data_IF_803103584680
#
_entry.id   IF_803103584680
#
_cell.length_a   1.000
_cell.length_b   1.000
_cell.length_c   1.000
_cell.angle_alpha   90.00
_cell.angle_beta   90.00
_cell.angle_gamma   90.00
#
_symmetry.space_group_name_H-M   'P 1'
#
loop_
_entity.id
_entity.type
_entity.pdbx_description
1 polymer ?
#
# COMPACT_ATOMS: atom_id res chain seq x y z
N UNK A 1 -34.91 39.52 -42.52
CA UNK A 1 -35.19 38.49 -42.62
C UNK A 1 -35.28 38.26 -41.04
N UNK A 2 -35.85 37.99 -40.58
CA UNK A 2 -35.57 37.35 -39.01
C UNK A 2 -35.80 35.72 -39.07
N UNK A 3 -35.03 35.12 -38.33
CA UNK A 3 -35.40 33.61 -38.21
C UNK A 3 -36.35 33.49 -37.54
N UNK A 4 -36.94 32.26 -37.88
CA UNK A 4 -37.81 31.29 -37.53
C UNK A 4 -37.42 30.31 -36.31
N UNK A 5 -38.24 30.72 -35.05
CA UNK A 5 -37.76 29.58 -34.16
C UNK A 5 -38.43 28.55 -34.18
N UNK A 6 -37.71 27.19 -33.72
CA UNK A 6 -38.33 25.79 -33.62
C UNK A 6 -39.61 25.62 -33.08
N UNK A 7 -40.15 25.05 -33.09
CA UNK A 7 -41.53 24.39 -32.46
C UNK A 7 -40.72 23.64 -31.14
N UNK A 8 -41.43 24.35 -30.28
CA UNK A 8 -41.12 23.67 -28.99
C UNK A 8 -40.41 22.23 -28.59
N UNK A 9 -41.62 21.28 -29.53
CA UNK A 9 -41.55 20.20 -29.35
C UNK A 9 -40.09 19.30 -29.60
N UNK A 10 -39.43 19.88 -31.05
CA UNK A 10 -38.35 19.04 -30.79
C UNK A 10 -36.98 19.52 -30.49
N UNK A 11 -36.99 21.19 -29.39
CA UNK A 11 -36.25 21.07 -28.46
C UNK A 11 -36.00 20.09 -27.29
N UNK A 12 -37.61 19.66 -26.69
CA UNK A 12 -37.60 18.66 -25.65
C UNK A 12 -36.72 17.29 -25.93
N UNK A 13 -37.08 17.11 -27.24
CA UNK A 13 -36.08 15.49 -27.78
C UNK A 13 -35.47 15.91 -27.65
N UNK A 14 -34.24 16.82 -28.40
CA UNK A 14 -32.87 16.84 -28.59
C UNK A 14 -32.44 17.35 -26.91
N UNK A 15 -32.92 17.79 -25.99
CA UNK A 15 -32.69 17.73 -24.84
C UNK A 15 -32.89 16.61 -24.25
N UNK A 16 -33.70 15.62 -24.44
CA UNK A 16 -33.47 13.94 -23.79
C UNK A 16 -32.47 13.65 -24.09
N UNK A 17 -32.07 13.31 -25.51
CA UNK A 17 -31.23 12.71 -26.41
C UNK A 17 -29.72 13.17 -25.67
N UNK A 18 -29.25 14.35 -25.22
CA UNK A 18 -28.28 14.60 -25.14
C UNK A 18 -28.03 14.69 -23.45
N UNK A 19 -29.53 14.49 -22.54
CA UNK A 19 -28.72 13.95 -21.10
C UNK A 19 -28.82 12.35 -21.09
N UNK A 20 -29.35 11.43 -22.28
CA UNK A 20 -28.95 10.17 -22.55
C UNK A 20 -27.53 9.77 -22.78
N UNK A 21 -27.15 10.91 -23.85
CA UNK A 21 -25.86 10.84 -23.81
C UNK A 21 -24.61 10.87 -22.67
N UNK A 22 -24.94 11.62 -22.37
CA UNK A 22 -24.01 11.97 -20.46
C UNK A 22 -24.54 11.28 -19.82
N UNK A 23 -25.07 10.56 -19.81
CA UNK A 23 -25.15 9.50 -18.92
C UNK A 23 -24.56 8.19 -18.91
N UNK A 24 -23.72 8.04 -19.96
CA UNK A 24 -23.02 6.78 -20.12
C UNK A 24 -21.71 7.14 -19.45
N UNK A 25 -21.80 6.58 -17.69
CA UNK A 25 -20.80 6.35 -16.85
C UNK A 25 -19.68 4.98 -17.74
N UNK A 26 -18.29 5.81 -17.86
CA UNK A 26 -17.30 4.98 -17.69
C UNK A 26 -17.29 4.47 -16.63
N UNK A 27 -17.75 2.85 -16.73
CA UNK A 27 -17.14 2.03 -15.47
C UNK A 27 -15.98 1.61 -16.02
N UNK A 28 -15.27 2.46 -15.27
CA UNK A 28 -13.96 2.47 -15.29
C UNK A 28 -13.58 0.68 -14.45
N UNK A 29 -13.14 0.28 -14.56
CA UNK A 29 -12.08 -1.20 -14.24
C UNK A 29 -11.66 -0.84 -12.37
N UNK A 30 -12.55 -0.57 -11.30
CA UNK A 30 -11.43 -0.57 -10.25
C UNK A 30 -11.34 -1.74 -10.15
N UNK A 31 -9.89 -1.84 -10.10
CA UNK A 31 -9.43 -2.66 -9.68
C UNK A 31 -9.54 -3.53 -7.89
N UNK A 32 -9.61 -4.62 -7.87
CA UNK A 32 -10.11 -5.39 -6.66
C UNK A 32 -8.74 -4.60 -5.58
N UNK A 33 -9.06 -4.33 -4.44
CA UNK A 33 -8.10 -4.11 -3.42
C UNK A 33 -7.26 -5.38 -3.59
N UNK A 34 -6.29 -5.17 -2.58
CA UNK A 34 -5.01 -5.94 -2.35
C UNK A 34 -6.18 -7.19 -0.76
N UNK A 35 -5.13 -8.55 -1.44
CA UNK A 35 -5.59 -9.22 -0.39
C UNK A 35 -4.39 -9.47 0.09
N UNK A 36 -5.05 -9.10 1.36
CA UNK A 36 -4.06 -9.09 3.02
C UNK A 36 -4.08 -10.04 3.86
N UNK A 37 -4.95 -10.79 3.60
CA UNK A 37 -5.10 -12.44 4.64
C UNK A 37 -3.37 -12.99 4.56
N UNK A 38 -2.89 -13.14 6.17
CA UNK A 38 -1.69 -13.65 6.15
C UNK A 38 -1.58 -15.22 5.82
N UNK A 39 -0.52 -14.67 4.96
CA UNK A 39 -0.10 -16.50 5.11
C UNK A 39 0.94 -17.42 6.29
N UNK A 40 1.75 -16.36 6.22
CA UNK A 40 2.66 -16.63 7.72
C UNK A 40 2.67 -15.48 8.61
N UNK A 41 2.53 -15.62 9.31
CA UNK A 41 3.72 -14.14 10.50
C UNK A 41 4.66 -14.75 11.40
N UNK A 42 5.77 -14.50 11.31
CA UNK A 42 7.04 -15.64 12.10
C UNK A 42 7.22 -14.16 13.16
N UNK A 43 7.96 -14.39 14.23
CA UNK A 43 8.56 -13.31 15.34
C UNK A 43 9.61 -14.28 16.04
N UNK A 44 10.81 -13.01 16.28
CA UNK A 44 12.27 -13.69 16.74
C UNK A 44 11.71 -13.91 17.82
N UNK A 45 12.09 -14.87 18.96
CA UNK A 45 11.88 -15.12 20.52
C UNK A 45 12.34 -13.59 21.15
N UNK A 46 13.51 -13.16 20.96
CA UNK A 46 14.19 -12.26 21.65
C UNK A 46 13.15 -10.49 21.44
N UNK A 47 13.00 -9.77 22.24
CA UNK A 47 12.28 -8.69 22.18
C UNK A 47 13.23 -7.78 22.69
N UNK A 48 12.88 -6.41 22.30
CA UNK A 48 13.37 -5.32 22.82
C UNK A 48 12.44 -4.54 24.14
N UNK A 49 13.53 -3.81 24.90
CA UNK A 49 12.80 -3.16 26.13
C UNK A 49 12.43 -1.87 25.84
N UNK A 50 11.61 -0.99 26.84
CA UNK A 50 11.58 0.62 27.06
C UNK A 50 12.29 1.41 27.51
N UNK A 51 12.76 2.15 26.21
CA UNK A 51 13.89 3.01 26.01
C UNK A 51 15.02 2.49 25.22
N UNK A 52 14.79 1.29 24.36
CA UNK A 52 15.74 0.67 23.53
C UNK A 52 15.80 1.63 22.01
N UNK A 53 17.35 1.60 22.01
CA UNK A 53 17.38 2.82 20.59
C UNK A 53 16.98 2.16 19.31
N UNK A 54 16.49 0.80 19.05
CA UNK A 54 16.20 0.07 18.12
C UNK A 54 14.68 0.09 17.97
N UNK A 55 13.80 0.62 19.01
CA UNK A 55 12.52 1.40 18.41
C UNK A 55 12.44 2.25 17.55
N UNK A 56 12.96 3.34 17.72
CA UNK A 56 13.27 4.51 16.96
C UNK A 56 13.70 4.21 15.86
N UNK A 57 15.15 3.00 15.15
CA UNK A 57 15.01 2.88 14.24
C UNK A 57 14.31 1.89 13.29
N UNK A 58 13.58 0.54 14.54
CA UNK A 58 12.06 0.02 13.40
C UNK A 58 11.49 0.97 13.05
N UNK A 59 10.27 2.08 13.75
CA UNK A 59 9.64 2.98 13.52
C UNK A 59 10.14 3.64 12.10
N UNK A 60 11.52 3.70 11.86
CA UNK A 60 12.27 4.76 10.96
C UNK A 60 11.59 4.02 9.69
N UNK A 61 12.41 2.78 10.08
CA UNK A 61 12.43 1.71 8.72
C UNK A 61 11.45 0.93 8.27
N UNK A 62 10.28 0.80 9.26
CA UNK A 62 8.82 0.49 8.49
C UNK A 62 7.89 1.54 7.72
N UNK A 63 8.62 2.35 8.49
CA UNK A 63 7.53 3.55 7.80
C UNK A 63 8.42 4.64 6.93
N UNK A 64 9.34 4.17 6.10
CA UNK A 64 10.10 3.83 4.54
C UNK A 64 9.54 2.96 3.85
N UNK A 65 9.42 1.61 4.69
CA UNK A 65 9.23 0.64 3.68
C UNK A 65 7.72 0.69 3.15
N UNK A 66 7.02 1.36 4.36
CA UNK A 66 5.55 1.45 3.37
C UNK A 66 5.23 2.69 2.74
N UNK A 67 6.65 3.57 2.49
CA UNK A 67 6.34 5.02 2.11
C UNK A 67 7.20 4.71 0.49
N UNK A 68 8.22 4.17 0.32
CA UNK A 68 8.93 4.41 -0.98
C UNK A 68 9.10 3.16 -1.55
N UNK A 69 8.30 2.01 -0.93
CA UNK A 69 8.56 0.41 -2.20
C UNK A 69 7.41 0.73 -2.86
N UNK A 70 6.06 1.14 -3.08
CA UNK A 70 5.31 1.42 -4.12
C UNK A 70 5.78 2.34 -5.26
N UNK A 71 6.70 3.11 -5.14
CA UNK A 71 7.18 3.81 -6.00
C UNK A 71 8.55 3.09 -6.39
N UNK A 72 9.11 1.92 -6.13
CA UNK A 72 10.24 1.45 -6.43
C UNK A 72 9.88 0.62 -8.09
N UNK A 73 10.59 1.33 -8.91
CA UNK A 73 10.85 0.63 -10.02
C UNK A 73 11.35 -1.09 -10.00
N UNK A 74 10.83 -1.72 -10.92
CA UNK A 74 11.50 -3.19 -10.63
C UNK A 74 10.48 -4.54 -10.23
N UNK A 75 9.21 -3.66 -9.26
CA UNK A 75 7.92 -4.72 -9.25
C UNK A 75 7.77 -4.80 -7.88
N UNK A 76 8.19 -3.18 -6.74
CA UNK A 76 7.83 -2.89 -5.71
C UNK A 76 8.24 -3.99 -5.08
N UNK A 77 9.97 -3.40 -4.66
CA UNK A 77 10.75 -4.17 -4.07
C UNK A 77 12.01 -3.39 -3.56
N UNK A 78 11.84 -3.59 -1.92
CA UNK A 78 12.96 -2.44 -1.32
C UNK A 78 13.61 -2.89 -0.31
N UNK A 79 14.80 -2.58 -0.22
CA UNK A 79 15.01 -2.54 1.25
C UNK A 79 15.47 -1.18 1.49
N UNK A 80 15.75 -1.40 3.00
CA UNK A 80 16.27 -0.30 3.73
C UNK A 80 16.88 -0.50 4.87
N UNK A 81 17.78 0.95 5.57
CA UNK A 81 18.07 0.80 6.55
C UNK A 81 18.13 1.87 7.48
N UNK A 82 18.00 1.85 8.87
CA UNK A 82 17.76 2.82 9.58
C UNK A 82 19.25 3.87 9.66
N UNK A 83 18.92 4.85 9.90
CA UNK A 83 20.02 6.04 9.81
C UNK A 83 20.83 6.28 11.40
N UNK A 84 20.53 5.13 12.13
CA UNK A 84 20.23 5.83 13.67
C UNK A 84 21.62 4.40 14.48
N UNK A 85 23.18 4.56 14.23
CA UNK A 85 23.89 3.69 14.31
C UNK A 85 23.91 3.29 15.96
N UNK A 86 23.45 3.72 16.85
CA UNK A 86 23.24 3.31 18.00
C UNK A 86 22.77 1.86 17.59
N UNK A 87 21.48 1.47 17.27
CA UNK A 87 20.78 0.17 17.25
C UNK A 87 20.42 -0.39 15.64
N UNK A 88 20.96 -0.17 14.39
CA UNK A 88 20.51 -0.76 12.74
C UNK A 88 19.34 -1.29 13.36
N UNK A 89 18.26 -0.81 12.42
CA UNK A 89 17.41 -1.82 12.00
C UNK A 89 17.30 -1.87 10.56
N UNK A 90 17.55 -3.10 9.97
CA UNK A 90 17.27 -3.49 8.89
C UNK A 90 15.86 -3.96 8.27
N UNK A 91 15.29 -3.58 7.05
CA UNK A 91 13.94 -3.60 6.47
C UNK A 91 13.84 -4.17 5.15
N UNK A 92 13.07 -4.83 4.59
CA UNK A 92 12.78 -5.38 3.26
C UNK A 92 11.21 -5.40 3.47
N UNK A 93 10.51 -5.13 1.99
CA UNK A 93 9.35 -4.61 2.30
C UNK A 93 8.96 -5.02 0.18
N UNK A 94 7.94 -5.62 -0.34
CA UNK A 94 7.89 -6.34 -1.43
C UNK A 94 6.32 -6.57 -1.55
N UNK A 95 6.13 -5.84 -2.95
CA UNK A 95 4.50 -5.87 -3.34
C UNK A 95 4.52 -7.11 -4.43
N UNK A 96 3.47 -7.88 -4.76
CA UNK A 96 2.89 -8.19 -6.47
C UNK A 96 3.11 -7.14 -7.51
N UNK A 97 4.21 -7.15 -8.62
CA UNK A 97 4.44 -6.27 -9.35
C UNK A 97 3.44 -5.56 -10.14
N UNK A 98 2.00 -6.58 -10.13
CA UNK A 98 0.65 -5.91 -10.88
C UNK A 98 0.06 -5.02 -9.97
N UNK A 99 0.16 -5.15 -8.32
CA UNK A 99 0.18 -3.80 -7.89
C UNK A 99 -0.48 -3.00 -8.22
N UNK A 100 -1.75 -1.60 -8.33
CA UNK A 100 -1.50 -0.20 -7.94
C UNK A 100 -0.34 0.29 -6.69
N UNK A 101 0.29 1.68 -6.47
CA UNK A 101 1.10 2.05 -5.96
C UNK A 101 0.29 2.04 -4.69
N UNK A 102 -0.98 2.67 -4.41
CA UNK A 102 -1.57 2.60 -3.35
C UNK A 102 -2.31 1.35 -2.36
N UNK A 103 -2.31 0.49 -3.21
CA UNK A 103 -2.87 -0.96 -3.12
C UNK A 103 -1.89 -1.27 -2.61
N UNK A 104 -0.28 -1.28 -3.09
CA UNK A 104 0.90 -1.77 -2.42
C UNK A 104 1.01 -1.28 -0.71
N UNK A 105 0.84 0.08 -0.88
CA UNK A 105 0.89 0.92 0.45
C UNK A 105 -0.34 0.14 1.59
N UNK A 106 -1.42 -0.19 0.74
CA UNK A 106 -2.59 -0.55 1.95
C UNK A 106 -2.17 -2.01 2.27
N UNK A 107 -1.97 -3.23 1.17
CA UNK A 107 -0.94 -4.01 1.61
C UNK A 107 -0.16 -4.02 2.87
N UNK A 108 1.15 -3.16 2.60
CA UNK A 108 2.44 -3.36 3.61
C UNK A 108 1.69 -2.49 4.91
N UNK A 109 1.09 -1.66 5.09
CA UNK A 109 0.09 -1.16 6.00
C UNK A 109 -0.32 -2.35 6.76
N UNK A 110 -1.01 -3.12 6.46
CA UNK A 110 -1.88 -3.95 7.00
C UNK A 110 -0.85 -5.31 7.33
N UNK A 111 0.46 -5.33 6.56
CA UNK A 111 1.54 -6.25 7.05
C UNK A 111 2.09 -6.09 8.26
N UNK A 112 2.25 -4.69 8.66
CA UNK A 112 2.97 -3.95 9.73
C UNK A 112 1.98 -4.32 10.63
N UNK A 113 0.61 -3.77 10.79
CA UNK A 113 -0.23 -4.17 11.32
C UNK A 113 -0.61 -5.33 11.98
N UNK A 114 -0.17 -6.65 10.88
CA UNK A 114 -0.85 -7.62 11.47
C UNK A 114 0.80 -8.06 12.59
N UNK A 115 1.89 -7.66 12.13
CA UNK A 115 2.92 -8.31 13.03
C UNK A 115 2.65 -7.67 14.24
N UNK A 116 2.50 -5.90 14.51
CA UNK A 116 2.57 -5.07 15.55
C UNK A 116 1.37 -6.36 16.86
N UNK A 117 0.30 -6.17 15.95
CA UNK A 117 -0.71 -7.33 16.84
C UNK A 117 0.28 -8.87 17.00
N UNK A 118 0.86 -9.43 16.42
CA UNK A 118 0.95 -10.89 16.76
C UNK A 118 2.45 -10.50 17.08
N UNK A 119 3.61 -9.86 17.30
CA UNK A 119 4.60 -9.88 17.32
C UNK A 119 5.49 -9.49 18.48
N UNK A 120 4.26 -7.84 18.69
CA UNK A 120 4.88 -6.98 19.56
C UNK A 120 6.08 -6.27 19.87
N UNK A 121 6.54 -6.37 20.98
CA UNK A 121 7.94 -5.73 20.51
C UNK A 121 9.49 -7.03 20.29
N UNK A 122 8.96 -7.55 19.40
CA UNK A 122 9.89 -8.34 18.96
C UNK A 122 10.92 -7.72 18.06
N UNK A 123 12.54 -8.59 18.34
CA UNK A 123 14.26 -7.67 17.57
C UNK A 123 14.07 -8.25 16.22
N UNK A 124 12.88 -8.74 15.97
CA UNK A 124 12.97 -9.15 14.18
C UNK A 124 11.44 -9.94 14.15
N UNK A 125 10.55 -9.31 12.73
CA UNK A 125 9.70 -10.00 12.44
C UNK A 125 9.45 -10.12 10.77
N UNK A 126 8.49 -11.34 10.55
CA UNK A 126 8.22 -11.18 8.71
C UNK A 126 6.83 -11.84 9.02
N UNK A 127 5.99 -10.88 8.31
CA UNK A 127 4.64 -11.36 7.78
C UNK A 127 4.61 -11.33 6.12
N UNK A 128 3.94 -12.59 5.84
CA UNK A 128 3.78 -12.47 4.08
C UNK A 128 2.13 -12.60 4.06
N UNK A 129 1.81 -11.77 3.35
CA UNK A 129 0.48 -12.05 3.06
C UNK A 129 0.33 -12.25 1.58
N UNK A 130 -0.96 -12.23 1.60
CA UNK A 130 -1.44 -12.94 0.28
C UNK A 130 -0.59 -11.87 -1.32
N UNK A 131 -0.71 -10.65 -1.27
CA UNK A 131 -0.31 -9.98 -1.97
C UNK A 131 0.96 -8.80 -1.45
N UNK A 132 1.79 -9.12 -0.49
CA UNK A 132 2.98 -8.53 -0.31
C UNK A 132 3.59 -8.80 1.11
N UNK A 133 4.64 -9.03 1.30
CA UNK A 133 5.56 -8.82 2.33
C UNK A 133 6.30 -8.05 2.93
N UNK A 134 6.25 -8.06 4.24
CA UNK A 134 7.36 -6.68 5.04
C UNK A 134 8.22 -7.71 6.00
N UNK A 135 9.77 -7.98 6.22
CA UNK A 135 10.10 -8.15 7.18
C UNK A 135 11.77 -7.41 7.56
N UNK A 136 11.56 -7.26 9.26
CA UNK A 136 12.56 -6.73 9.53
C UNK A 136 13.50 -7.54 10.63
N UNK A 137 14.67 -6.58 10.94
CA UNK A 137 15.44 -7.32 11.80
C UNK A 137 16.85 -6.98 12.61
N UNK A 138 17.42 -7.47 13.22
CA UNK A 138 18.88 -6.33 14.04
C UNK A 138 19.97 -6.34 13.17
N UNK A 139 20.26 -7.36 12.00
CA UNK A 139 21.18 -7.78 11.52
C UNK A 139 20.68 -7.77 9.85
N UNK A 140 21.63 -7.42 9.18
CA UNK A 140 21.72 -7.11 7.50
C UNK A 140 21.15 -8.67 6.76
N UNK A 141 20.17 -8.89 5.99
CA UNK A 141 19.56 -9.79 5.69
C UNK A 141 19.19 -9.51 3.95
N UNK A 142 19.15 -10.62 3.10
CA UNK A 142 18.42 -10.63 1.81
C UNK A 142 17.54 -12.08 1.99
N UNK A 143 16.35 -11.71 1.20
CA UNK A 143 14.67 -12.34 0.79
C UNK A 143 15.39 -12.89 -0.51
#
# INVERSE_FOLDING_TARGET
>A
MAPSSPPPFLVLSVALWLLLLASSHTRGAEAAPPNTEALSLLCNGASYGAGDPFATSLAYVLSELVSATPARAGGHDFYDISPYPAAFAYGHAACRAALSAPDCATCLRSAVSQMDASCGHSVGARAVLVDCSVRYEQYAFVD
#
